data_IF_887430162408
#
_entry.id   IF_887430162408
#
_cell.length_a   1.000
_cell.length_b   1.000
_cell.length_c   1.000
_cell.angle_alpha   90.00
_cell.angle_beta   90.00
_cell.angle_gamma   90.00
#
_symmetry.space_group_name_H-M   'P 1'
#
loop_
_entity.id
_entity.type
_entity.pdbx_description
1 polymer ?
#
# COMPACT_ATOMS: atom_id res chain seq x y z
N UNK A 1 3.69 -6.04 15.62
CA UNK A 1 4.07 -7.64 15.26
C UNK A 1 3.60 -7.86 13.76
N UNK A 2 4.45 -8.17 12.87
CA UNK A 2 4.03 -8.30 11.39
C UNK A 2 3.22 -9.70 11.29
N UNK A 3 1.92 -9.65 11.12
CA UNK A 3 1.08 -11.35 10.92
C UNK A 3 1.89 -11.68 9.91
N UNK A 4 1.78 -13.68 9.92
CA UNK A 4 2.06 -14.26 8.84
C UNK A 4 0.82 -14.02 7.91
N UNK A 5 1.32 -14.10 6.29
CA UNK A 5 -0.13 -14.80 5.61
C UNK A 5 -1.25 -15.72 6.41
N UNK A 6 -0.87 -16.91 7.05
CA UNK A 6 -1.47 -17.48 7.45
C UNK A 6 -2.80 -16.73 8.71
N UNK A 7 -2.07 -16.36 9.58
CA UNK A 7 -2.64 -15.96 10.58
C UNK A 7 -3.70 -14.25 10.20
N UNK A 8 -3.18 -14.02 9.03
CA UNK A 8 -4.14 -13.09 8.24
C UNK A 8 -5.33 -13.76 7.71
N UNK A 9 -4.97 -14.83 7.00
CA UNK A 9 -6.72 -15.53 6.53
C UNK A 9 -7.17 -15.99 7.40
N UNK A 10 -6.54 -17.03 8.40
CA UNK A 10 -7.29 -17.01 9.55
C UNK A 10 -8.19 -16.20 10.20
N UNK A 11 -7.67 -14.51 10.24
CA UNK A 11 -8.20 -13.58 10.88
C UNK A 11 -9.86 -13.13 10.02
N UNK A 12 -9.59 -13.17 8.37
CA UNK A 12 -10.52 -12.68 7.28
C UNK A 12 -11.22 -14.12 7.69
N UNK A 13 -11.40 -15.63 7.91
CA UNK A 13 -12.12 -16.36 7.96
C UNK A 13 -13.00 -16.23 9.02
N UNK A 14 -12.58 -15.95 10.27
CA UNK A 14 -13.39 -15.63 11.60
C UNK A 14 -13.84 -14.36 11.35
N UNK A 15 -13.48 -13.43 11.10
CA UNK A 15 -14.38 -12.16 10.32
C UNK A 15 -15.17 -12.65 9.76
N UNK A 16 -15.35 -12.90 8.93
CA UNK A 16 -16.48 -13.55 7.86
C UNK A 16 -17.64 -14.69 8.63
N UNK A 17 -16.98 -15.37 9.29
CA UNK A 17 -17.78 -16.04 10.77
C UNK A 17 -19.01 -15.35 10.90
N UNK A 18 -17.74 -14.65 12.22
CA UNK A 18 -17.94 -13.88 13.24
C UNK A 18 -19.40 -12.72 12.69
N UNK A 19 -19.60 -12.56 11.79
CA UNK A 19 -20.19 -11.55 11.56
C UNK A 19 -21.38 -11.95 10.07
N UNK A 20 -21.52 -13.31 9.92
CA UNK A 20 -22.45 -14.02 9.12
C UNK A 20 -22.44 -13.33 7.76
N UNK A 21 -21.13 -13.66 7.13
CA UNK A 21 -20.92 -12.66 5.86
C UNK A 21 -21.11 -14.14 4.84
N UNK A 22 -20.49 -15.76 5.54
CA UNK A 22 -20.07 -16.47 4.27
C UNK A 22 -21.33 -16.54 3.07
N UNK A 23 -22.87 -16.37 4.36
CA UNK A 23 -24.22 -16.23 3.02
C UNK A 23 -24.55 -15.49 2.09
N UNK A 24 -23.77 -14.32 2.04
CA UNK A 24 -23.56 -13.41 1.41
C UNK A 24 -22.46 -13.18 0.54
N UNK A 25 -21.39 -14.31 0.41
CA UNK A 25 -20.65 -14.75 -0.78
C UNK A 25 -20.60 -16.05 -1.88
N UNK A 26 -20.55 -15.33 -2.82
CA UNK A 26 -20.66 -16.62 -3.73
C UNK A 26 -19.10 -16.98 -4.37
N UNK A 27 -18.41 -17.43 -4.17
CA UNK A 27 -17.44 -18.28 -4.13
C UNK A 27 -17.51 -18.99 -5.74
N UNK A 28 -16.44 -19.33 -6.51
CA UNK A 28 -16.13 -19.76 -7.76
C UNK A 28 -16.93 -18.77 -9.11
N UNK A 29 -17.01 -17.72 -8.62
CA UNK A 29 -17.47 -16.90 -9.71
C UNK A 29 -16.81 -15.48 -10.03
N UNK A 30 -16.78 -15.50 -11.19
CA UNK A 30 -16.17 -14.17 -11.84
C UNK A 30 -16.60 -13.47 -12.18
N UNK A 31 -16.90 -11.79 -11.94
CA UNK A 31 -16.81 -11.07 -12.65
C UNK A 31 -16.57 -10.99 -14.04
N UNK A 32 -17.10 -10.92 -15.28
CA UNK A 32 -16.91 -10.89 -16.31
C UNK A 32 -17.11 -9.12 -16.76
N UNK A 33 -17.61 -8.34 -16.67
CA UNK A 33 -17.99 -7.20 -16.65
C UNK A 33 -18.91 -6.54 -15.90
N UNK A 34 -19.32 -5.16 -15.79
CA UNK A 34 -20.41 -4.46 -15.23
C UNK A 34 -20.65 -3.18 -15.89
N UNK A 35 -21.86 -3.19 -16.44
CA UNK A 35 -22.23 -2.17 -17.44
C UNK A 35 -23.54 -1.41 -17.03
N UNK A 36 -23.53 0.34 -16.87
CA UNK A 36 -24.73 1.31 -16.70
C UNK A 36 -25.98 0.77 -17.25
N UNK A 37 -26.68 0.49 -16.63
CA UNK A 37 -28.19 1.05 -17.23
C UNK A 37 -28.99 2.14 -16.96
N UNK A 38 -28.66 3.15 -17.90
CA UNK A 38 -29.01 4.41 -17.94
C UNK A 38 -30.65 4.62 -17.01
N UNK A 39 -31.57 3.71 -18.49
CA UNK A 39 -32.83 3.67 -18.35
C UNK A 39 -33.38 3.33 -16.84
N UNK A 40 -33.15 2.21 -16.21
CA UNK A 40 -33.52 1.55 -15.27
C UNK A 40 -32.74 2.27 -13.87
N UNK A 41 -31.89 2.67 -13.87
CA UNK A 41 -30.49 3.62 -13.32
C UNK A 41 -30.28 2.50 -12.28
N UNK A 42 -29.50 1.72 -12.97
CA UNK A 42 -28.99 0.02 -12.49
C UNK A 42 -27.69 -0.43 -13.02
N UNK A 43 -27.20 -1.08 -11.89
CA UNK A 43 -25.74 -1.64 -12.54
C UNK A 43 -25.97 -3.14 -12.73
N UNK A 44 -25.90 -3.35 -14.48
CA UNK A 44 -25.98 -5.00 -14.97
C UNK A 44 -24.20 -5.17 -14.30
N UNK A 45 -24.87 -6.47 -13.87
CA UNK A 45 -23.63 -7.12 -13.48
C UNK A 45 -23.59 -8.89 -13.83
N UNK A 46 -22.24 -8.58 -15.17
CA UNK A 46 -22.18 -10.07 -15.74
C UNK A 46 -20.85 -11.16 -15.14
N UNK A 47 -21.53 -12.04 -14.57
CA UNK A 47 -20.68 -13.43 -13.45
C UNK A 47 -20.80 -14.59 -14.75
N UNK A 48 -19.47 -15.35 -14.47
CA UNK A 48 -19.31 -16.61 -15.13
C UNK A 48 -18.64 -17.34 -13.98
N UNK A 49 -19.93 -18.55 -13.84
CA UNK A 49 -19.32 -19.94 -12.61
C UNK A 49 -18.33 -20.24 -13.46
N UNK A 50 -16.87 -20.40 -12.84
CA UNK A 50 -15.35 -20.76 -13.05
C UNK A 50 -15.62 -22.31 -12.88
N UNK A 51 -16.92 -22.95 -12.54
CA UNK A 51 -16.52 -24.47 -12.84
C UNK A 51 -17.23 -25.08 -14.18
N UNK A 52 -18.96 -24.05 -14.26
CA UNK A 52 -19.67 -24.65 -15.33
C UNK A 52 -18.97 -24.01 -16.53
N UNK A 53 -18.74 -22.71 -16.47
CA UNK A 53 -18.59 -21.71 -17.28
C UNK A 53 -19.65 -21.25 -18.01
N UNK A 54 -21.15 -21.30 -17.06
CA UNK A 54 -22.60 -20.48 -16.87
C UNK A 54 -22.20 -19.12 -16.87
N UNK A 55 -22.52 -17.84 -18.05
CA UNK A 55 -22.53 -16.57 -17.65
C UNK A 55 -24.03 -16.06 -17.15
N UNK A 56 -23.98 -15.61 -16.43
CA UNK A 56 -25.43 -14.69 -15.99
C UNK A 56 -25.39 -13.21 -15.43
N UNK A 57 -26.69 -12.87 -15.59
CA UNK A 57 -26.68 -11.06 -15.26
C UNK A 57 -27.45 -10.75 -14.39
N UNK A 58 -26.66 -10.31 -12.83
CA UNK A 58 -27.86 -9.81 -12.53
C UNK A 58 -27.91 -7.80 -12.18
N UNK A 59 -29.09 -7.35 -11.63
CA UNK A 59 -29.07 -6.00 -11.58
C UNK A 59 -28.88 -5.88 -10.17
N UNK A 60 -27.92 -4.65 -9.77
CA UNK A 60 -27.77 -3.99 -8.62
C UNK A 60 -28.09 -2.49 -8.34
N UNK A 61 -28.11 -1.92 -7.33
CA UNK A 61 -28.70 -0.03 -7.11
C UNK A 61 -26.76 0.04 -7.16
N UNK A 62 -26.10 -0.56 -6.33
CA UNK A 62 -25.05 -0.04 -6.18
C UNK A 62 -23.85 -1.42 -6.02
N UNK A 63 -22.59 -0.36 -6.66
CA UNK A 63 -21.70 -1.66 -7.12
C UNK A 63 -20.45 -0.96 -6.38
N UNK A 64 -19.86 -1.88 -5.55
CA UNK A 64 -18.47 -1.90 -5.21
C UNK A 64 -17.31 -2.45 -5.92
N UNK A 65 -16.01 -1.80 -6.84
CA UNK A 65 -14.89 -2.86 -7.02
C UNK A 65 -13.42 -2.62 -5.99
N UNK A 66 -14.10 -4.14 -5.67
CA UNK A 66 -12.70 -4.49 -4.79
C UNK A 66 -11.68 -5.25 -5.21
N UNK A 67 -11.49 -5.53 -6.35
CA UNK A 67 -10.62 -6.45 -7.09
C UNK A 67 -9.50 -6.42 -6.47
N UNK A 68 -9.20 -5.28 -5.85
CA UNK A 68 -7.53 -4.75 -5.28
C UNK A 68 -6.81 -4.65 -6.28
N UNK A 69 -5.46 -3.87 -6.10
CA UNK A 69 -4.63 -2.92 -7.36
C UNK A 69 -3.72 -3.74 -7.68
N UNK A 70 -3.62 -5.00 -6.99
CA UNK A 70 -2.35 -6.10 -8.08
C UNK A 70 -2.69 -6.94 -8.77
N UNK A 71 -3.31 -7.07 -9.64
CA UNK A 71 -4.38 -7.80 -10.46
C UNK A 71 -3.43 -8.31 -11.84
N UNK A 72 -3.30 -7.30 -12.29
CA UNK A 72 -2.46 -7.65 -13.96
C UNK A 72 -0.96 -7.23 -13.93
N UNK A 73 -0.50 -7.99 -14.02
CA UNK A 73 0.93 -8.36 -13.81
C UNK A 73 2.10 -7.70 -14.93
N UNK A 74 2.77 -6.43 -14.53
CA UNK A 74 3.81 -6.19 -15.11
C UNK A 74 4.46 -7.34 -15.70
N UNK A 75 5.13 -7.80 -16.49
CA UNK A 75 6.29 -8.50 -17.03
C UNK A 75 7.06 -7.44 -17.85
N UNK A 76 8.05 -7.09 -17.31
CA UNK A 76 9.18 -6.44 -18.39
C UNK A 76 9.42 -7.39 -19.75
N UNK A 77 9.65 -6.87 -21.01
CA UNK A 77 10.22 -7.06 -21.97
C UNK A 77 11.66 -6.97 -22.24
N UNK A 78 12.21 -8.31 -21.53
CA UNK A 78 13.54 -8.46 -21.88
C UNK A 78 14.62 -8.97 -23.15
N UNK A 79 15.50 -8.42 -23.57
CA UNK A 79 15.57 -8.95 -24.90
C UNK A 79 16.44 -10.68 -24.58
N UNK A 80 16.05 -10.87 -25.90
CA UNK A 80 16.36 -12.31 -26.02
C UNK A 80 15.61 -13.61 -25.11
N UNK A 81 14.81 -13.28 -23.75
CA UNK A 81 13.74 -13.97 -23.51
C UNK A 81 13.71 -15.27 -23.68
N UNK A 82 13.40 -15.15 -25.11
CA UNK A 82 13.19 -16.96 -25.64
C UNK A 82 14.21 -17.18 -26.00
N UNK A 83 15.50 -17.17 -25.37
CA UNK A 83 16.65 -17.87 -25.71
C UNK A 83 16.37 -19.06 -23.99
N UNK A 84 15.97 -18.33 -22.87
CA UNK A 84 16.25 -18.91 -21.55
C UNK A 84 14.73 -20.23 -21.71
N UNK A 85 15.88 -21.02 -20.99
CA UNK A 85 15.36 -22.91 -21.46
C UNK A 85 14.51 -22.64 -19.65
N UNK A 86 15.43 -21.69 -18.86
CA UNK A 86 14.82 -22.27 -17.35
C UNK A 86 13.12 -21.55 -16.88
N UNK A 87 12.68 -21.65 -15.80
CA UNK A 87 11.70 -21.30 -15.52
C UNK A 87 11.77 -19.76 -15.34
N UNK A 88 10.14 -19.25 -16.17
CA UNK A 88 10.48 -17.75 -16.25
C UNK A 88 8.52 -17.51 -15.59
N UNK A 89 8.66 -16.66 -14.26
CA UNK A 89 7.33 -16.77 -13.89
C UNK A 89 7.69 -15.13 -12.91
N UNK A 90 6.31 -14.23 -13.06
CA UNK A 90 5.57 -13.55 -12.35
C UNK A 90 5.86 -13.84 -10.94
N UNK A 91 6.04 -12.95 -9.76
CA UNK A 91 5.73 -13.25 -8.26
C UNK A 91 4.60 -13.78 -8.23
N UNK A 92 3.20 -12.88 -8.72
CA UNK A 92 1.88 -13.26 -8.77
C UNK A 92 1.65 -14.89 -8.17
N UNK A 93 2.80 -15.32 -9.52
CA UNK A 93 2.74 -17.16 -9.48
C UNK A 93 3.11 -17.69 -8.92
N UNK A 94 4.74 -17.31 -7.73
CA UNK A 94 5.10 -17.72 -7.12
C UNK A 94 4.48 -18.27 -5.98
N UNK A 95 3.91 -19.36 -5.98
CA UNK A 95 3.19 -19.94 -4.44
C UNK A 95 3.97 -20.74 -3.49
N UNK A 96 4.82 -21.99 -4.20
CA UNK A 96 5.76 -22.79 -3.60
C UNK A 96 7.42 -22.53 -3.85
N UNK A 97 7.84 -21.85 -2.66
CA UNK A 97 9.43 -21.85 -3.12
C UNK A 97 10.44 -23.37 -3.10
N UNK A 98 9.60 -24.33 -2.68
CA UNK A 98 10.26 -26.02 -2.50
C UNK A 98 10.69 -25.96 -3.59
N UNK A 99 10.04 -25.86 -5.06
CA UNK A 99 10.29 -26.19 -6.02
C UNK A 99 11.32 -25.66 -6.75
N UNK A 100 12.48 -24.20 -5.92
CA UNK A 100 13.86 -23.77 -6.55
C UNK A 100 14.76 -24.40 -5.64
N UNK A 101 14.53 -25.09 -4.65
CA UNK A 101 15.29 -25.79 -3.84
C UNK A 101 16.72 -26.61 -4.63
N UNK A 102 17.40 -26.22 -4.59
CA UNK A 102 18.81 -26.71 -5.08
C UNK A 102 18.72 -25.53 -6.20
N UNK A 103 18.24 -24.97 -6.84
CA UNK A 103 18.43 -24.23 -8.27
C UNK A 103 19.31 -22.53 -8.14
N UNK A 104 19.48 -21.85 -9.24
CA UNK A 104 20.13 -20.93 -9.04
C UNK A 104 19.39 -19.76 -9.50
N UNK A 105 18.81 -19.29 -8.62
CA UNK A 105 17.21 -17.98 -9.30
C UNK A 105 17.39 -16.21 -9.28
N UNK A 106 17.45 -15.86 -10.32
CA UNK A 106 17.18 -15.08 -10.12
C UNK A 106 16.08 -13.78 -9.98
N UNK A 107 16.55 -13.09 -9.20
CA UNK A 107 14.67 -12.17 -8.98
C UNK A 107 14.82 -10.76 -9.12
N UNK A 108 14.15 -10.48 -9.87
CA UNK A 108 13.96 -9.61 -10.82
C UNK A 108 12.98 -8.41 -9.88
N UNK A 109 13.89 -7.16 -9.40
CA UNK A 109 13.34 -6.22 -8.64
C UNK A 109 13.41 -6.06 -7.17
N UNK A 110 13.88 -5.00 -6.64
CA UNK A 110 14.23 -4.95 -5.54
C UNK A 110 12.98 -4.24 -4.53
N UNK A 111 12.42 -4.63 -4.67
CA UNK A 111 10.97 -4.07 -4.17
C UNK A 111 10.53 -4.72 -2.91
N UNK A 112 9.40 -4.30 -1.99
CA UNK A 112 8.79 -5.41 -1.26
C UNK A 112 8.72 -7.12 -1.11
N UNK A 113 7.89 -7.21 -2.83
CA UNK A 113 7.80 -8.53 -3.06
C UNK A 113 9.01 -9.02 -3.62
N UNK A 114 10.28 -8.22 -3.61
CA UNK A 114 11.32 -8.93 -3.87
C UNK A 114 12.24 -9.76 -2.88
N UNK A 115 12.14 -8.78 -1.94
CA UNK A 115 12.75 -8.77 -0.72
C UNK A 115 12.11 -10.32 0.31
N UNK A 116 11.18 -10.42 0.22
CA UNK A 116 10.28 -11.69 0.72
C UNK A 116 10.39 -12.36 -0.37
N UNK A 117 9.87 -12.21 -1.74
CA UNK A 117 10.36 -13.89 -2.31
C UNK A 117 12.05 -14.13 -2.28
N UNK A 118 13.15 -13.38 -2.30
CA UNK A 118 14.60 -13.85 -1.82
C UNK A 118 14.84 -14.49 -0.96
N UNK A 119 13.68 -13.90 0.23
CA UNK A 119 13.55 -14.41 1.99
C UNK A 119 12.99 -15.91 1.69
N UNK A 120 12.12 -16.45 0.65
CA UNK A 120 11.34 -17.96 0.91
C UNK A 120 12.50 -18.56 0.06
N UNK A 121 13.09 -18.06 -0.84
CA UNK A 121 13.83 -18.72 -1.45
C UNK A 121 15.08 -19.23 -1.05
N UNK A 122 15.77 -18.58 0.23
CA UNK A 122 16.83 -18.73 0.93
C UNK A 122 16.59 -19.79 2.01
N UNK A 123 15.37 -19.58 2.65
CA UNK A 123 14.55 -20.46 3.22
C UNK A 123 14.37 -21.71 2.87
N UNK A 124 13.61 -22.11 1.35
CA UNK A 124 13.64 -23.16 0.42
C UNK A 124 14.89 -23.96 0.31
N UNK A 125 16.24 -22.90 0.75
CA UNK A 125 17.49 -23.67 0.33
C UNK A 125 17.75 -23.65 -1.42
N UNK A 126 17.11 -22.65 -1.89
CA UNK A 126 17.70 -22.51 -3.24
C UNK A 126 19.75 -22.57 -3.47
N UNK A 127 20.23 -22.56 -4.35
CA UNK A 127 21.53 -23.26 -4.48
C UNK A 127 22.49 -21.53 -4.26
N UNK A 128 21.83 -20.52 -4.81
CA UNK A 128 21.91 -19.39 -5.13
C UNK A 128 20.64 -18.57 -5.40
N UNK A 129 21.12 -17.22 -4.36
CA UNK A 129 19.75 -16.38 -4.88
C UNK A 129 20.41 -14.68 -5.41
N UNK A 130 19.93 -14.52 -6.68
CA UNK A 130 20.37 -12.99 -6.60
C UNK A 130 19.30 -12.26 -7.01
N UNK A 131 19.05 -10.98 -6.44
CA UNK A 131 18.62 -9.55 -6.62
C UNK A 131 18.68 -8.83 -7.55
N UNK A 132 18.51 -8.19 -8.67
CA UNK A 132 18.44 -7.51 -9.77
C UNK A 132 17.66 -6.33 -9.45
N UNK A 133 18.16 -5.45 -9.67
CA UNK A 133 18.11 -4.05 -9.71
C UNK A 133 18.08 -2.90 -10.09
N UNK A 134 17.88 -2.08 -11.47
CA UNK A 134 18.05 -0.73 -11.63
C UNK A 134 18.65 0.16 -10.78
N UNK A 135 18.47 0.24 -9.44
CA UNK A 135 19.16 1.77 -8.97
C UNK A 135 18.39 1.06 -7.24
N UNK A 136 18.85 2.32 -6.77
CA UNK A 136 18.80 2.04 -5.32
C UNK A 136 17.21 1.85 -4.49
N UNK A 137 17.64 1.07 -3.66
CA UNK A 137 16.45 0.40 -2.87
C UNK A 137 16.51 0.88 -1.20
N UNK A 138 15.43 1.16 -0.51
CA UNK A 138 15.50 1.64 0.80
C UNK A 138 14.74 0.16 1.78
N UNK A 139 15.51 -0.01 2.56
CA UNK A 139 15.05 -0.98 3.16
C UNK A 139 14.67 -0.25 4.82
N UNK A 140 13.73 -0.64 5.60
CA UNK A 140 13.90 -0.04 6.84
C UNK A 140 13.35 -1.20 7.68
N UNK A 141 13.79 -1.58 8.84
CA UNK A 141 13.48 -2.48 10.17
C UNK A 141 11.99 -2.78 10.43
N UNK A 142 11.13 -3.79 10.36
CA UNK A 142 10.02 -4.33 10.37
C UNK A 142 10.10 -3.58 12.13
N UNK A 143 10.93 -3.80 12.97
CA UNK A 143 10.77 -3.76 14.74
C UNK A 143 11.79 -2.92 14.41
N UNK A 144 11.68 -1.55 15.58
CA UNK A 144 12.53 -0.61 15.86
C UNK A 144 12.19 -0.52 17.42
N UNK A 145 13.17 -0.65 18.33
CA UNK A 145 13.20 -0.45 19.75
C UNK A 145 12.16 -1.52 20.37
N UNK A 146 12.18 -2.62 20.10
CA UNK A 146 11.18 -3.68 20.40
C UNK A 146 9.92 -3.11 19.92
N UNK A 147 9.24 -2.36 19.32
CA UNK A 147 8.03 -2.06 18.24
C UNK A 147 8.27 -2.16 17.07
N UNK A 148 6.94 -2.20 16.91
CA UNK A 148 6.71 -2.56 14.94
C UNK A 148 6.63 -1.26 14.49
N UNK A 149 6.99 -0.66 13.58
CA UNK A 149 7.77 0.27 12.91
C UNK A 149 6.77 1.15 12.64
N UNK A 150 5.29 1.01 12.04
CA UNK A 150 4.42 1.72 12.17
C UNK A 150 3.73 1.91 13.58
N UNK A 151 3.71 1.06 14.80
CA UNK A 151 3.47 1.95 16.37
C UNK A 151 4.90 2.99 16.74
N UNK A 152 5.80 3.43 16.14
CA UNK A 152 6.76 4.43 16.37
C UNK A 152 5.62 5.74 15.97
N UNK A 153 5.25 5.78 14.91
CA UNK A 153 4.15 6.71 14.52
C UNK A 153 3.10 7.32 15.05
N UNK A 154 2.71 8.16 16.16
CA UNK A 154 2.19 8.86 16.70
C UNK A 154 1.17 9.35 16.41
N UNK A 155 -0.31 9.89 16.33
CA UNK A 155 -0.78 11.04 16.35
C UNK A 155 -0.53 12.23 16.06
N UNK A 156 0.15 12.47 17.52
CA UNK A 156 1.05 13.97 17.64
C UNK A 156 1.99 14.37 16.46
N UNK A 157 2.70 13.63 16.48
CA UNK A 157 3.97 13.42 15.57
C UNK A 157 3.76 13.21 14.29
N UNK A 158 2.09 12.46 13.89
CA UNK A 158 1.61 12.59 12.70
C UNK A 158 1.06 14.50 12.61
N UNK A 159 0.75 14.76 13.02
CA UNK A 159 0.08 16.01 13.39
C UNK A 159 1.21 17.04 12.87
N UNK A 160 2.22 17.27 13.71
CA UNK A 160 3.36 18.30 13.69
C UNK A 160 3.96 17.74 12.07
N UNK A 161 3.96 16.19 11.83
CA UNK A 161 4.79 16.40 10.76
C UNK A 161 3.72 16.48 9.32
N UNK A 162 2.73 16.70 9.32
CA UNK A 162 2.09 16.71 8.27
C UNK A 162 2.33 18.53 8.74
N UNK A 163 1.64 19.35 9.24
CA UNK A 163 1.96 20.92 9.97
C UNK A 163 3.20 21.01 9.07
N UNK A 164 4.36 20.45 9.31
CA UNK A 164 5.79 20.99 9.14
C UNK A 164 5.61 20.70 7.66
N UNK A 165 5.35 19.57 6.77
CA UNK A 165 5.48 19.64 5.62
C UNK A 165 4.64 19.90 4.51
N UNK A 166 3.55 20.99 5.56
CA UNK A 166 2.07 22.12 4.47
C UNK A 166 3.33 23.48 4.68
N UNK A 167 3.84 23.81 5.51
CA UNK A 167 4.90 24.60 5.46
C UNK A 167 6.32 24.54 5.00
N UNK A 168 6.82 23.94 5.09
CA UNK A 168 8.53 23.63 4.85
C UNK A 168 8.63 21.93 4.22
N UNK A 169 7.99 21.88 2.82
CA UNK A 169 7.89 20.47 2.34
C UNK A 169 9.25 19.98 1.92
N UNK A 170 9.87 20.38 1.30
CA UNK A 170 11.30 20.45 0.77
C UNK A 170 12.48 20.08 2.06
N UNK A 171 12.33 20.86 3.60
CA UNK A 171 12.91 20.76 4.34
C UNK A 171 12.73 19.63 6.00
N UNK A 172 11.15 19.11 5.54
CA UNK A 172 10.97 18.01 5.99
C UNK A 172 10.82 16.84 5.64
N UNK A 173 11.14 17.09 4.25
CA UNK A 173 11.37 15.42 3.50
C UNK A 173 12.96 15.57 3.37
N UNK A 174 13.79 16.20 3.51
CA UNK A 174 15.02 16.00 3.74
C UNK A 174 15.57 15.20 5.33
N UNK A 175 14.75 16.07 6.10
CA UNK A 175 15.13 15.68 8.12
C UNK A 175 14.56 14.26 7.76
N UNK A 176 13.32 13.69 7.35
CA UNK A 176 12.71 12.78 7.16
C UNK A 176 13.54 12.12 6.85
N UNK A 177 14.06 12.22 5.78
CA UNK A 177 15.30 11.52 4.95
C UNK A 177 16.45 10.89 5.58
N UNK A 178 16.87 12.33 6.31
CA UNK A 178 18.03 12.21 7.61
C UNK A 178 17.78 10.95 8.43
N UNK A 179 16.45 11.24 9.44
CA UNK A 179 16.05 10.59 10.60
C UNK A 179 15.55 9.10 10.00
N UNK A 180 15.06 8.77 8.92
CA UNK A 180 15.23 6.89 8.46
C UNK A 180 16.52 6.44 7.81
N UNK A 181 17.38 7.43 7.18
CA UNK A 181 18.56 6.94 6.96
C UNK A 181 19.53 6.52 8.33
N UNK A 182 19.50 7.40 9.38
CA UNK A 182 19.30 7.31 10.65
C UNK A 182 19.19 5.90 11.31
N UNK A 183 18.12 5.68 11.24
CA UNK A 183 17.21 4.57 11.84
C UNK A 183 17.98 3.16 11.06
N UNK A 184 17.88 2.87 9.77
CA UNK A 184 18.78 2.05 8.92
C UNK A 184 20.17 2.42 9.27
N UNK A 185 21.02 3.23 9.47
CA UNK A 185 22.18 2.80 10.05
C UNK A 185 22.43 2.37 11.42
N UNK A 186 22.03 2.59 12.06
CA UNK A 186 21.92 1.69 13.83
C UNK A 186 20.86 0.58 14.23
N UNK A 187 19.76 0.05 12.87
CA UNK A 187 20.01 -1.26 12.70
C UNK A 187 20.80 -2.45 12.02
N UNK A 188 20.74 -1.64 11.09
CA UNK A 188 21.80 -2.61 9.82
C UNK A 188 22.91 -1.53 9.36
N UNK A 189 23.94 -1.63 10.02
CA UNK A 189 25.31 -0.70 10.11
C UNK A 189 25.91 -1.76 8.66
N UNK A 190 25.97 -2.82 8.38
CA UNK A 190 26.93 -2.98 7.31
C UNK A 190 26.47 -3.16 6.01
N UNK A 191 25.06 -2.60 5.94
CA UNK A 191 24.20 -2.08 4.75
C UNK A 191 24.93 -0.68 4.10
N UNK A 192 25.68 0.11 5.47
CA UNK A 192 25.82 1.45 4.92
C UNK A 192 27.51 1.40 4.41
N UNK A 193 28.18 0.01 4.59
CA UNK A 193 28.92 -0.13 2.91
C UNK A 193 28.76 -0.99 1.80
N UNK A 194 27.34 -1.20 1.84
CA UNK A 194 26.95 -2.21 0.38
C UNK A 194 26.74 -1.28 -0.64
N UNK A 195 27.19 -1.38 -1.77
CA UNK A 195 26.96 -0.63 -3.26
C UNK A 195 25.49 -0.07 -3.68
N UNK A 196 24.97 -1.13 -2.97
CA UNK A 196 22.99 -0.63 -3.79
C UNK A 196 22.66 -0.24 -2.42
N UNK A 197 23.09 0.30 -1.57
CA UNK A 197 22.94 1.31 -0.29
C UNK A 197 23.37 2.59 -0.50
N UNK A 198 24.65 2.44 -1.05
CA UNK A 198 25.85 3.45 -0.60
C UNK A 198 25.13 4.86 -1.27
N UNK A 199 24.76 4.86 -2.92
CA UNK A 199 25.13 6.03 -3.39
C UNK A 199 23.57 6.85 -2.87
N UNK A 200 24.08 8.45 -3.44
CA UNK A 200 23.82 9.74 -2.54
C UNK A 200 22.37 9.68 -3.39
N UNK A 201 21.12 9.90 -1.64
CA UNK A 201 19.83 9.71 -1.96
C UNK A 201 19.27 11.41 -2.93
N UNK A 202 18.63 11.66 -3.44
CA UNK A 202 17.97 13.04 -3.74
C UNK A 202 17.29 13.18 -2.19
N UNK A 203 16.96 13.95 -2.42
CA UNK A 203 16.08 14.74 -1.32
C UNK A 203 14.44 14.15 -1.38
N UNK A 204 14.28 14.25 -2.54
CA UNK A 204 12.62 13.85 -3.16
C UNK A 204 12.97 12.10 -3.32
N UNK A 205 13.83 11.43 -2.52
CA UNK A 205 13.59 9.36 -3.11
C UNK A 205 12.21 9.56 -1.97
N UNK A 206 11.72 9.81 -0.97
CA UNK A 206 10.87 9.27 -0.30
C UNK A 206 9.58 9.82 -1.06
N UNK A 207 9.57 10.78 -1.80
CA UNK A 207 8.12 10.97 -2.29
C UNK A 207 8.37 10.29 -3.35
N UNK A 208 9.00 9.66 -4.08
CA UNK A 208 8.98 9.20 -5.82
C UNK A 208 8.93 7.44 -5.10
N UNK A 209 9.58 6.95 -3.94
CA UNK A 209 9.72 5.68 -3.72
C UNK A 209 9.62 5.20 -2.14
N UNK A 210 8.78 4.76 -1.94
CA UNK A 210 8.24 4.23 -0.65
C UNK A 210 9.24 3.27 -0.23
N UNK A 211 9.78 3.38 1.09
CA UNK A 211 10.42 2.41 1.78
C UNK A 211 9.76 1.06 1.68
N UNK A 212 10.69 -0.29 1.88
CA UNK A 212 9.88 -1.27 2.43
C UNK A 212 10.56 -2.10 3.66
N UNK A 213 9.97 -2.83 4.42
CA UNK A 213 9.76 -3.23 5.49
C UNK A 213 10.94 -4.59 5.63
N UNK A 214 12.27 -5.39 5.76
CA UNK A 214 12.69 -6.51 6.01
C UNK A 214 13.84 -6.28 6.46
N UNK A 215 13.87 -7.50 7.62
CA UNK A 215 14.94 -7.41 8.36
C UNK A 215 15.87 -8.57 7.96
N UNK A 216 14.99 -9.84 7.25
CA UNK A 216 15.64 -11.13 6.87
C UNK A 216 16.46 -10.93 5.91
N UNK A 217 15.94 -10.05 4.58
CA UNK A 217 16.48 -9.61 3.60
C UNK A 217 18.05 -9.01 3.84
N UNK A 218 17.72 -7.75 4.66
CA UNK A 218 19.25 -7.64 5.23
C UNK A 218 20.05 -8.38 5.97
N UNK A 219 19.72 -9.21 6.74
CA UNK A 219 20.55 -10.24 7.34
C UNK A 219 20.76 -11.56 6.30
N UNK A 220 19.98 -11.58 5.36
CA UNK A 220 20.91 -12.39 4.40
C UNK A 220 21.73 -11.78 3.56
N UNK A 221 21.93 -10.95 3.21
CA UNK A 221 22.72 -10.20 2.30
C UNK A 221 23.70 -9.71 2.91
N UNK A 222 24.37 -9.60 4.28
CA UNK A 222 25.04 -9.65 5.34
C UNK A 222 25.86 -10.46 5.37
N UNK A 223 24.86 -12.07 5.38
CA UNK A 223 25.50 -13.39 5.39
C UNK A 223 25.93 -13.80 3.84
N UNK A 224 25.67 -13.23 3.14
CA UNK A 224 25.75 -13.69 1.78
C UNK A 224 25.00 -14.77 1.34
N UNK A 225 23.63 -14.68 1.74
CA UNK A 225 22.94 -16.02 1.18
C UNK A 225 22.15 -14.96 -0.22
N UNK A 226 22.02 -14.10 -0.18
CA UNK A 226 21.39 -13.10 -1.75
C UNK A 226 22.97 -12.12 -1.96
N UNK A 227 22.92 -12.57 -3.13
CA UNK A 227 24.12 -11.17 -3.97
C UNK A 227 23.14 -10.57 -4.88
N UNK A 228 23.08 -9.21 -4.35
CA UNK A 228 22.87 -7.74 -5.53
C UNK A 228 23.22 -7.72 -6.98
N UNK A 229 22.63 -7.91 -7.78
CA UNK A 229 23.45 -7.71 -8.99
C UNK A 229 22.65 -6.58 -9.89
N UNK A 230 23.04 -5.99 -11.16
CA UNK A 230 22.33 -4.67 -11.84
C UNK A 230 21.15 -5.31 -12.75
N UNK A 231 20.52 -4.49 -13.14
CA UNK A 231 19.32 -4.67 -13.78
C UNK A 231 19.81 -5.89 -15.35
N UNK A 232 18.64 -6.74 -15.40
CA UNK A 232 19.40 -7.40 -16.93
C UNK A 232 19.21 -6.60 -18.13
N UNK A 233 20.62 -6.60 -19.10
CA UNK A 233 20.36 -6.18 -20.52
C UNK A 233 19.80 -6.99 -21.06
N UNK A 234 20.14 -8.13 -21.47
CA UNK A 234 19.75 -9.24 -22.35
C UNK A 234 20.01 -10.96 -21.72
N UNK A 235 19.02 -11.73 -22.67
CA UNK A 235 19.66 -13.37 -22.06
C UNK A 235 20.28 -13.62 -23.25
N UNK A 236 21.09 -14.11 -23.18
CA UNK A 236 22.39 -14.13 -23.80
C UNK A 236 22.19 -15.87 -24.31
N UNK A 237 21.58 -16.94 -23.45
CA UNK A 237 21.99 -18.20 -23.85
C UNK A 237 20.90 -19.19 -22.87
N UNK A 238 20.81 -20.24 -22.68
CA UNK A 238 19.57 -21.00 -22.34
C UNK A 238 19.79 -20.65 -20.75
N UNK A 239 21.14 -20.24 -20.05
CA UNK A 239 21.34 -20.09 -18.62
C UNK A 239 21.51 -19.09 -18.50
N UNK A 240 22.54 -18.30 -19.28
CA UNK A 240 22.78 -17.40 -19.35
C UNK A 240 22.41 -15.58 -19.16
N UNK A 241 22.55 -14.77 -18.58
CA UNK A 241 21.90 -13.65 -18.34
C UNK A 241 23.35 -12.50 -18.25
N UNK A 242 23.32 -11.55 -19.34
CA UNK A 242 23.96 -10.19 -19.31
C UNK A 242 23.62 -9.57 -18.91
N UNK A 243 24.11 -8.80 -17.97
CA UNK A 243 23.62 -7.33 -17.13
C UNK A 243 24.29 -6.28 -17.42
N UNK A 244 23.42 -5.44 -16.90
CA UNK A 244 23.74 -3.82 -17.52
C UNK A 244 24.91 -2.69 -17.32
N UNK A 245 25.36 -4.03 -16.29
CA UNK A 245 27.23 -3.40 -16.27
C UNK A 245 28.45 -4.39 -17.00
N UNK A 246 27.48 -4.83 -17.51
CA UNK A 246 28.68 -6.03 -18.44
C UNK A 246 28.79 -7.34 -17.83
N UNK A 247 28.54 -7.70 -16.44
CA UNK A 247 28.66 -9.12 -15.89
C UNK A 247 27.77 -10.34 -16.55
N UNK A 248 28.44 -11.33 -16.65
CA UNK A 248 27.18 -12.48 -17.35
C UNK A 248 27.00 -13.28 -15.85
N UNK A 249 25.82 -13.57 -16.06
CA UNK A 249 25.48 -14.43 -14.75
C UNK A 249 25.48 -16.01 -15.41
N UNK A 250 26.05 -17.03 -14.97
CA UNK A 250 25.73 -18.49 -15.50
C UNK A 250 24.62 -19.22 -14.89
N UNK A 251 24.69 -20.35 -15.55
CA UNK A 251 23.59 -21.43 -14.33
C UNK A 251 22.30 -21.18 -13.81
N UNK A 252 21.59 -19.70 -14.35
CA UNK A 252 20.87 -19.94 -13.92
C UNK A 252 19.45 -20.34 -14.45
N UNK A 253 19.20 -21.09 -13.24
CA UNK A 253 17.96 -22.38 -13.70
C UNK A 253 16.39 -21.42 -13.51
N UNK A 254 16.07 -20.30 -12.65
CA UNK A 254 15.26 -19.64 -12.88
C UNK A 254 14.84 -18.03 -12.87
N UNK A 255 14.32 -17.28 -13.00
CA UNK A 255 13.84 -16.35 -13.21
C UNK A 255 12.53 -15.77 -12.81
N UNK A 256 12.44 -14.85 -11.30
CA UNK A 256 10.97 -14.57 -10.70
C UNK A 256 11.11 -13.31 -10.82
N UNK A 257 9.94 -12.41 -11.64
CA UNK A 257 10.15 -11.28 -11.99
C UNK A 257 9.21 -11.05 -10.75
N UNK A 258 9.53 -9.52 -9.70
CA UNK A 258 8.54 -9.02 -9.11
C UNK A 258 9.20 -7.35 -9.20
N UNK A 259 8.11 -7.32 -10.45
CA UNK A 259 8.50 -6.14 -11.61
C UNK A 259 7.47 -5.31 -10.72
N UNK A 260 6.12 -5.49 -10.71
CA UNK A 260 4.46 -5.11 -9.85
C UNK A 260 3.89 -5.08 -10.84
N UNK A 261 2.61 -4.47 -11.21
CA UNK A 261 1.14 -4.63 -11.18
C UNK A 261 1.29 -3.23 -11.91
N UNK A 262 0.44 -3.53 -13.19
CA UNK A 262 -0.58 -2.47 -13.68
C UNK A 262 -2.01 -2.40 -13.11
N UNK A 263 -2.51 -1.54 -13.14
CA UNK A 263 -3.75 -1.02 -12.54
C UNK A 263 -4.70 -1.55 -13.43
N UNK A 264 -6.09 -2.34 -13.55
CA UNK A 264 -7.30 -2.34 -14.24
C UNK A 264 -8.17 -1.93 -13.67
N UNK A 265 -9.16 -1.52 -14.30
CA UNK A 265 -10.61 -1.24 -14.22
C UNK A 265 -11.27 -1.32 -15.19
N UNK A 266 -11.11 -2.26 -16.28
CA UNK A 266 -11.31 -2.90 -17.52
C UNK A 266 -13.02 -3.46 -17.30
N UNK A 267 -12.90 -4.03 -16.03
CA UNK A 267 -14.44 -4.48 -15.53
C UNK A 267 -15.49 -4.03 -15.00
N UNK A 268 -15.09 -2.05 -15.37
CA UNK A 268 -16.61 -1.20 -16.02
C UNK A 268 -16.18 -0.98 -16.91
N UNK A 269 -17.30 -1.47 -18.07
CA UNK A 269 -17.91 -0.57 -19.13
C UNK A 269 -18.60 0.23 -19.32
N UNK A 270 -18.23 1.42 -20.59
CA UNK A 270 -18.92 2.27 -20.61
C UNK A 270 -18.88 3.28 -19.45
N UNK A 271 -20.27 4.14 -19.72
CA UNK A 271 -19.76 5.89 -18.93
C UNK A 271 -19.46 5.73 -17.38
N UNK A 272 -19.31 4.57 -16.94
CA UNK A 272 -18.65 4.17 -15.59
C UNK A 272 -17.21 3.70 -15.43
N UNK A 273 -16.66 3.52 -16.73
CA UNK A 273 -14.91 3.38 -16.91
C UNK A 273 -14.16 4.80 -16.09
N UNK A 274 -13.49 5.17 -15.03
CA UNK A 274 -12.67 5.69 -14.55
C UNK A 274 -11.49 6.00 -15.21
N UNK A 275 -11.42 5.06 -16.11
CA UNK A 275 -10.15 5.55 -17.11
C UNK A 275 -10.53 5.81 -18.20
N UNK A 276 -11.42 6.13 -18.35
CA UNK A 276 -11.95 6.45 -20.12
C UNK A 276 -11.32 7.90 -20.75
N UNK A 277 -10.30 7.51 -22.11
CA UNK A 277 -9.32 8.59 -22.35
C UNK A 277 -10.32 10.17 -22.46
N UNK A 278 -11.76 9.59 -23.17
CA UNK A 278 -12.29 10.61 -23.62
C UNK A 278 -13.02 12.04 -22.66
N UNK A 279 -12.50 11.33 -21.06
CA UNK A 279 -12.98 11.91 -20.06
C UNK A 279 -11.92 12.88 -18.91
N UNK A 280 -10.76 12.47 -19.56
CA UNK A 280 -9.60 12.59 -18.73
C UNK A 280 -8.92 14.12 -18.80
N UNK A 281 -8.47 14.73 -17.49
CA UNK A 281 -8.35 16.03 -17.67
C UNK A 281 -6.83 16.69 -18.55
N UNK A 282 -6.92 17.35 -18.69
CA UNK A 282 -5.77 18.14 -19.65
C UNK A 282 -4.31 17.58 -19.11
N UNK A 283 -4.60 17.38 -17.47
CA UNK A 283 -3.40 17.42 -16.91
C UNK A 283 -2.92 15.73 -17.52
N UNK A 284 -3.58 15.10 -17.91
CA UNK A 284 -3.40 13.61 -18.84
C UNK A 284 -1.98 14.11 -19.34
N UNK A 285 -2.81 14.91 -20.46
CA UNK A 285 -1.78 14.54 -21.79
C UNK A 285 -0.25 15.52 -21.33
N UNK A 286 0.29 16.19 -20.10
CA UNK A 286 0.81 16.39 -19.15
C UNK A 286 2.01 15.19 -18.41
N UNK A 287 1.19 14.43 -18.06
CA UNK A 287 1.81 13.27 -18.00
C UNK A 287 2.11 12.21 -18.64
N UNK A 288 1.42 11.92 -19.81
CA UNK A 288 1.55 11.38 -21.04
C UNK A 288 3.14 11.78 -21.76
N UNK A 289 3.22 13.38 -21.54
CA UNK A 289 4.42 13.96 -22.25
C UNK A 289 5.61 13.44 -21.52
N UNK A 290 5.71 12.90 -20.56
CA UNK A 290 6.88 12.69 -19.20
C UNK A 290 7.72 11.36 -19.89
N UNK A 291 9.24 11.43 -19.78
CA UNK A 291 9.49 10.01 -20.16
C UNK A 291 9.48 8.77 -18.94
N UNK A 292 8.41 9.01 -18.06
CA UNK A 292 8.56 8.06 -17.00
C UNK A 292 6.81 7.05 -17.21
N UNK A 293 6.20 8.11 -17.82
CA UNK A 293 4.87 7.47 -18.71
C UNK A 293 4.88 6.45 -19.07
N UNK A 294 4.22 4.96 -18.83
CA UNK A 294 4.13 3.66 -19.62
C UNK A 294 2.85 3.61 -20.36
N UNK A 295 2.71 3.09 -21.51
CA UNK A 295 1.22 3.40 -22.33
C UNK A 295 0.17 2.75 -21.68
N UNK A 296 0.91 1.38 -20.67
CA UNK A 296 -0.21 0.73 -20.43
C UNK A 296 -0.40 0.79 -18.78
N UNK A 297 0.11 2.33 -18.44
CA UNK A 297 -0.96 2.85 -17.30
C UNK A 297 -1.89 3.75 -17.65
N UNK A 298 -2.54 3.30 -16.34
CA UNK A 298 -4.15 3.32 -16.05
C UNK A 298 -4.55 4.40 -14.93
N UNK A 299 -4.98 5.96 -15.13
CA UNK A 299 -5.27 6.13 -14.21
C UNK A 299 -6.24 6.58 -13.58
N UNK A 300 -7.11 6.28 -13.08
CA UNK A 300 -8.39 6.44 -12.29
C UNK A 300 -9.02 7.57 -12.07
N UNK A 301 -9.96 8.57 -12.65
CA UNK A 301 -10.72 9.53 -12.42
C UNK A 301 -11.75 9.56 -11.25
N UNK A 302 -11.14 9.18 -9.59
CA UNK A 302 -12.10 8.62 -8.89
C UNK A 302 -12.03 10.22 -7.49
N UNK A 303 -12.94 10.33 -7.48
CA UNK A 303 -13.45 11.69 -6.60
C UNK A 303 -12.86 11.05 -5.46
N UNK A 304 -11.98 11.55 -4.39
CA UNK A 304 -11.03 11.29 -3.06
C UNK A 304 -10.37 9.90 -3.13
N UNK A 305 -10.48 9.71 -4.38
CA UNK A 305 -9.76 8.06 -4.71
C UNK A 305 -10.17 6.94 -4.14
N UNK A 306 -11.67 6.82 -4.76
CA UNK A 306 -12.41 5.57 -4.08
C UNK A 306 -14.21 6.02 -4.77
N UNK A 307 -14.27 7.10 -5.14
CA UNK A 307 -15.57 7.29 -5.08
C UNK A 307 -15.83 7.50 -7.14
N UNK A 308 -16.63 7.02 -7.74
CA UNK A 308 -16.89 7.04 -8.91
C UNK A 308 -17.22 9.18 -9.38
N UNK A 309 -16.74 9.51 -10.24
CA UNK A 309 -16.88 11.07 -10.67
C UNK A 309 -18.59 11.13 -11.19
N UNK A 310 -18.88 10.24 -12.13
CA UNK A 310 -20.09 10.52 -12.47
C UNK A 310 -21.67 9.93 -11.97
N UNK A 311 -20.98 8.47 -11.20
CA UNK A 311 -21.95 7.97 -10.16
C UNK A 311 -21.26 8.09 -8.47
N UNK A 312 -21.34 8.85 -7.86
CA UNK A 312 -21.06 8.75 -6.65
C UNK A 312 -21.60 8.24 -5.88
N UNK A 313 -23.10 7.79 -5.83
CA UNK A 313 -23.59 7.63 -4.97
C UNK A 313 -24.11 6.48 -5.20
N UNK A 314 -23.82 5.56 -6.37
CA UNK A 314 -23.47 3.90 -6.67
C UNK A 314 -22.26 3.12 -6.97
N UNK A 315 -21.42 3.89 -7.43
CA UNK A 315 -20.04 3.62 -7.71
C UNK A 315 -18.86 3.44 -7.22
N UNK A 316 -18.52 2.48 -6.59
CA UNK A 316 -17.00 3.10 -5.88
C UNK A 316 -16.06 1.98 -5.92
N UNK A 317 -14.73 2.30 -5.73
CA UNK A 317 -13.56 1.67 -6.18
C UNK A 317 -12.78 1.06 -4.57
N UNK A 318 -12.49 0.35 -4.13
CA UNK A 318 -11.59 0.36 -2.73
C UNK A 318 -10.18 -0.69 -3.16
N UNK A 319 -9.62 -0.06 -2.37
CA UNK A 319 -7.91 -0.74 -2.87
C UNK A 319 -7.42 0.45 -3.61
N UNK A 320 -7.63 1.30 -4.18
CA UNK A 320 -7.04 2.40 -5.17
C UNK A 320 -6.59 4.08 -4.50
N UNK A 321 -6.47 3.84 -2.83
CA UNK A 321 -6.01 5.50 -2.34
C UNK A 321 -5.08 4.94 -1.29
N UNK A 322 -3.68 5.14 -1.56
CA UNK A 322 -2.60 5.10 -0.79
C UNK A 322 -2.12 6.97 -0.01
N UNK A 323 -3.24 6.77 1.08
CA UNK A 323 -2.01 7.89 1.90
C UNK A 323 -1.11 7.13 3.16
N UNK A 324 -0.46 8.62 3.92
CA UNK A 324 0.09 8.10 5.13
C UNK A 324 -0.14 7.11 6.23
N UNK A 325 -1.30 6.25 6.27
CA UNK A 325 -1.86 5.79 7.13
C UNK A 325 -2.05 3.91 6.89
N UNK A 326 -2.18 3.22 8.04
CA UNK A 326 -1.94 1.59 8.10
C UNK A 326 -3.26 1.59 7.45
N UNK A 327 -2.94 0.49 6.40
CA UNK A 327 -4.23 0.27 5.35
C UNK A 327 -5.31 -0.63 5.97
N UNK A 328 -5.11 -1.24 7.12
CA UNK A 328 -6.48 -1.43 7.99
C UNK A 328 -7.46 -0.46 8.78
N UNK A 329 -6.79 0.38 9.13
CA UNK A 329 -7.30 2.18 9.80
C UNK A 329 -7.78 2.98 8.37
N UNK A 330 -6.99 3.06 7.24
CA UNK A 330 -7.75 3.19 6.26
C UNK A 330 -8.51 3.17 5.15
N UNK A 331 -8.67 1.53 5.15
CA UNK A 331 -10.19 1.55 4.60
C UNK A 331 -11.26 1.19 5.39
N UNK A 332 -11.08 1.31 6.91
CA UNK A 332 -12.16 1.15 7.57
C UNK A 332 -12.84 2.73 7.98
N UNK A 333 -11.88 3.50 7.30
CA UNK A 333 -12.28 4.95 7.38
C UNK A 333 -13.14 5.15 5.99
N UNK A 334 -12.74 4.63 5.09
CA UNK A 334 -12.95 4.98 3.59
C UNK A 334 -15.01 4.17 3.31
N UNK A 335 -14.43 2.98 4.07
CA UNK A 335 -15.89 2.23 4.17
C UNK A 335 -16.74 2.92 5.08
N UNK A 336 -16.58 3.68 6.23
CA UNK A 336 -17.18 4.08 6.84
C UNK A 336 -18.10 5.21 6.16
N UNK A 337 -16.86 6.22 5.61
CA UNK A 337 -17.55 7.30 4.52
C UNK A 337 -18.23 6.96 3.33
N UNK A 338 -17.89 5.81 2.69
CA UNK A 338 -18.67 5.31 1.57
C UNK A 338 -19.94 5.37 2.44
N UNK A 339 -20.36 4.12 3.32
CA UNK A 339 -21.47 3.89 3.71
C UNK A 339 -22.43 5.54 4.21
N UNK A 340 -22.02 6.29 4.67
CA UNK A 340 -22.22 7.46 5.18
C UNK A 340 -22.97 8.33 3.39
N UNK A 341 -22.55 8.47 2.82
CA UNK A 341 -22.74 8.52 1.60
C UNK A 341 -24.00 7.99 0.82
N UNK A 342 -23.81 6.52 0.95
CA UNK A 342 -24.76 5.63 0.23
C UNK A 342 -26.20 5.73 1.04
N UNK A 343 -26.05 5.96 2.36
CA UNK A 343 -27.15 5.76 3.33
C UNK A 343 -27.84 7.56 3.42
N UNK A 344 -27.13 8.42 2.66
CA UNK A 344 -28.02 10.04 3.00
C UNK A 344 -27.25 10.75 4.10
N UNK A 345 -26.52 9.93 5.02
CA UNK A 345 -26.09 10.71 6.02
C UNK A 345 -24.49 11.43 5.94
N UNK A 346 -24.53 12.02 4.56
CA UNK A 346 -23.61 12.97 3.67
C UNK A 346 -23.96 13.46 2.29
N UNK A 347 -24.29 14.34 1.78
CA UNK A 347 -24.56 14.92 0.69
C UNK A 347 -23.31 15.29 0.08
N UNK A 348 -23.33 14.18 -1.31
CA UNK A 348 -22.07 14.40 -2.08
C UNK A 348 -21.79 15.81 -2.85
N UNK A 349 -20.22 16.45 -3.29
CA UNK A 349 -20.85 17.85 -3.60
C UNK A 349 -21.05 17.81 -5.24
N UNK A 350 -21.14 18.65 -5.60
CA UNK A 350 -21.43 18.99 -6.72
C UNK A 350 -20.60 18.76 -7.65
N UNK A 351 -20.77 18.41 -8.89
CA UNK A 351 -20.11 17.71 -10.42
C UNK A 351 -18.80 18.51 -10.41
N UNK A 352 -18.41 19.67 -10.55
CA UNK A 352 -17.84 20.88 -10.67
C UNK A 352 -16.57 20.59 -9.37
N UNK A 353 -16.78 20.93 -8.43
CA UNK A 353 -16.28 20.10 -7.21
C UNK A 353 -15.33 19.34 -7.38
N UNK A 354 -15.86 17.83 -7.53
CA UNK A 354 -15.64 16.77 -7.75
C UNK A 354 -14.72 16.68 -8.81
N UNK A 355 -14.78 16.98 -9.95
CA UNK A 355 -13.90 17.73 -11.36
C UNK A 355 -12.73 18.58 -10.61
N UNK A 356 -12.91 19.42 -9.68
CA UNK A 356 -11.86 20.32 -9.00
C UNK A 356 -11.03 19.17 -8.69
N UNK A 357 -11.39 18.68 -7.50
CA UNK A 357 -10.38 17.87 -6.70
C UNK A 357 -9.99 16.31 -7.34
N UNK A 358 -10.34 16.13 -8.60
CA UNK A 358 -9.69 15.40 -9.61
C UNK A 358 -8.23 16.08 -10.17
N UNK A 359 -9.42 17.63 -10.91
CA UNK A 359 -8.13 17.30 -11.51
C UNK A 359 -6.32 18.08 -10.63
N UNK A 360 -6.69 18.49 -9.70
CA UNK A 360 -6.08 18.83 -7.88
C UNK A 360 -4.72 17.79 -8.08
N UNK A 361 -5.60 16.86 -8.33
CA UNK A 361 -4.71 15.17 -7.61
C UNK A 361 -4.34 15.09 -9.39
N UNK A 362 -4.63 15.44 -10.41
CA UNK A 362 -3.26 15.01 -11.43
C UNK A 362 -2.44 15.94 -11.83
N UNK A 363 -2.80 17.15 -11.33
CA UNK A 363 -1.73 18.25 -10.59
C UNK A 363 -0.55 17.97 -10.11
N UNK A 364 -1.17 17.12 -9.23
CA UNK A 364 -0.11 16.51 -8.09
C UNK A 364 0.80 15.64 -8.83
N UNK A 365 0.23 14.29 -9.34
CA UNK A 365 0.57 13.54 -10.36
C UNK A 365 1.84 14.30 -11.09
N UNK A 366 1.35 15.17 -11.84
CA UNK A 366 2.74 16.07 -12.95
C UNK A 366 3.30 16.75 -12.18
N UNK A 367 2.94 16.82 -10.84
CA UNK A 367 4.56 17.66 -9.83
C UNK A 367 5.00 16.39 -9.50
N UNK A 368 4.97 15.46 -9.13
CA UNK A 368 6.16 14.44 -8.77
C UNK A 368 6.61 13.77 -10.41
N UNK A 369 6.22 13.50 -11.26
CA UNK A 369 6.76 13.29 -12.64
C UNK A 369 7.83 14.57 -12.97
N UNK A 370 7.64 15.44 -13.28
CA UNK A 370 8.64 16.43 -13.25
C UNK A 370 9.78 16.36 -12.42
N UNK A 371 9.97 15.75 -11.40
CA UNK A 371 11.38 15.33 -10.41
C UNK A 371 11.83 14.11 -10.72
N UNK A 372 10.86 12.94 -11.50
CA UNK A 372 11.73 11.41 -11.46
C UNK A 372 10.30 10.64 -11.20
N UNK A 373 10.76 9.54 -11.68
CA UNK A 373 9.72 8.15 -11.66
C UNK A 373 9.15 8.26 -10.37
N UNK A 374 7.78 8.00 -9.95
CA UNK A 374 7.16 7.81 -8.74
C UNK A 374 6.26 6.61 -8.87
N UNK A 375 6.76 6.19 -7.18
CA UNK A 375 5.60 4.13 -7.47
C UNK A 375 4.27 4.77 -7.09
N UNK A 376 3.67 3.83 -7.34
CA UNK A 376 1.76 4.14 -7.17
C UNK A 376 1.43 5.39 -7.74
N UNK A 377 1.73 5.87 -8.90
CA UNK A 377 1.54 7.52 -9.07
C UNK A 377 -0.27 7.85 -9.00
N UNK A 378 -0.79 6.71 -9.48
CA UNK A 378 -2.07 7.25 -9.32
C UNK A 378 -3.01 6.87 -8.20
N UNK A 379 -2.54 6.18 -7.06
CA UNK A 379 -3.32 6.04 -6.38
C UNK A 379 -2.56 6.85 -4.77
N UNK A 380 -1.65 7.89 -5.10
CA UNK A 380 -0.93 8.37 -3.81
C UNK A 380 -1.82 9.87 -3.92
N UNK A 381 -2.95 10.12 -3.10
CA UNK A 381 -3.17 11.24 -3.22
C UNK A 381 -2.89 12.09 -1.55
N UNK A 382 -2.96 13.38 -2.17
CA UNK A 382 -2.20 14.33 -0.78
C UNK A 382 -3.28 14.17 0.68
N UNK A 383 -2.39 13.84 1.13
CA UNK A 383 -3.13 13.04 2.71
C UNK A 383 -3.63 13.84 3.57
N UNK A 384 -3.33 15.36 3.48
CA UNK A 384 -4.08 16.59 4.74
C UNK A 384 -5.55 16.14 3.86
N UNK A 385 -5.99 17.05 2.91
CA UNK A 385 -7.32 17.07 2.54
C UNK A 385 -8.06 16.12 2.42
N UNK A 386 -7.54 15.21 2.08
CA UNK A 386 -8.74 13.66 1.91
C UNK A 386 -8.68 13.07 2.95
N UNK A 387 -7.38 12.94 4.26
CA UNK A 387 -8.18 12.51 5.64
C UNK A 387 -8.67 13.25 6.49
N UNK A 388 -8.67 14.67 6.53
CA UNK A 388 -10.09 15.74 6.81
C UNK A 388 -11.15 15.12 6.48
N UNK A 389 -11.74 15.65 4.74
CA UNK A 389 -12.87 14.89 4.74
C UNK A 389 -13.36 13.13 4.98
N UNK A 390 -12.30 12.82 4.66
CA UNK A 390 -12.83 11.07 5.05
C UNK A 390 -13.26 10.93 6.48
N UNK A 391 -12.60 11.74 7.61
CA UNK A 391 -12.99 11.56 8.66
C UNK A 391 -14.38 12.42 8.96
N UNK A 392 -14.56 13.29 8.76
CA UNK A 392 -15.82 14.17 8.71
C UNK A 392 -17.18 13.68 7.77
N UNK A 393 -17.02 13.11 6.71
CA UNK A 393 -17.99 12.51 6.05
C UNK A 393 -18.14 10.93 6.88
N UNK A 394 -16.99 9.99 7.30
CA UNK A 394 -17.28 9.50 8.12
C UNK A 394 -17.84 9.25 9.46
N UNK A 395 -18.12 10.38 10.13
CA UNK A 395 -18.26 11.10 11.19
C UNK A 395 -17.70 10.52 12.41
N UNK A 396 -16.69 10.39 12.27
CA UNK A 396 -15.48 9.83 13.19
C UNK A 396 -15.24 10.64 14.45
N UNK A 397 -15.44 11.79 14.57
CA UNK A 397 -14.90 13.06 15.74
C UNK A 397 -13.64 13.34 15.78
N UNK A 398 -12.84 12.50 15.05
CA UNK A 398 -11.34 12.28 15.52
C UNK A 398 -10.63 13.47 15.29
N UNK A 399 -11.13 14.36 14.11
CA UNK A 399 -10.18 15.51 13.42
C UNK A 399 -10.80 16.58 14.16
N UNK A 400 -12.26 16.77 14.67
CA UNK A 400 -12.63 18.00 15.44
C UNK A 400 -12.07 17.09 17.17
N UNK A 401 -12.08 16.35 17.39
CA UNK A 401 -11.94 16.41 19.28
C UNK A 401 -10.52 15.76 19.27
N UNK A 402 -9.75 15.56 18.45
CA UNK A 402 -8.09 16.07 18.91
C UNK A 402 -7.21 16.39 18.18
N UNK A 403 -7.83 17.60 17.18
CA UNK A 403 -7.33 18.75 16.95
C UNK A 403 -6.39 19.63 18.48
N UNK A 404 -5.25 19.93 18.22
CA UNK A 404 -4.74 20.86 18.70
C UNK A 404 -5.45 22.01 19.65
N UNK A 405 -6.02 23.04 18.09
CA UNK A 405 -6.80 23.91 18.75
C UNK A 405 -8.58 23.84 19.02
N UNK A 406 -8.88 22.55 19.51
CA UNK A 406 -10.10 22.46 19.07
C UNK A 406 -10.74 22.28 20.40
N UNK A 407 -11.96 22.78 21.14
CA UNK A 407 -12.93 23.21 22.09
C UNK A 407 -12.46 21.56 23.10
N UNK A 408 -13.34 20.88 21.85
CA UNK A 408 -13.51 19.30 22.38
C UNK A 408 -12.04 19.07 22.99
N UNK A 409 -11.04 19.23 22.02
CA UNK A 409 -9.06 18.54 22.66
C UNK A 409 -9.30 18.67 23.89
N UNK A 410 -9.17 20.19 24.34
CA UNK A 410 -9.58 20.40 25.57
C UNK A 410 -10.19 20.25 26.73
N UNK A 411 -11.40 20.03 25.96
CA UNK A 411 -11.88 19.47 27.33
C UNK A 411 -12.14 17.87 27.64
N UNK A 412 -11.83 16.86 26.75
CA UNK A 412 -10.83 15.65 26.49
C UNK A 412 -10.03 15.63 27.60
N UNK A 413 -8.88 16.72 27.39
CA UNK A 413 -7.75 16.92 28.04
C UNK A 413 -7.72 16.99 29.61
N UNK A 414 -8.89 17.70 29.60
CA UNK A 414 -9.31 18.55 30.88
C UNK A 414 -9.58 17.25 32.08
N UNK A 415 -10.88 16.62 31.40
CA UNK A 415 -11.50 15.68 32.11
C UNK A 415 -11.00 13.95 31.82
N UNK A 416 -10.15 14.18 31.18
CA UNK A 416 -9.57 12.64 30.71
C UNK A 416 -8.05 12.66 30.06
N UNK A 417 -6.84 13.75 31.22
CA UNK A 417 -6.03 13.90 30.53
C UNK A 417 -5.07 12.23 29.85
N UNK A 418 -5.07 11.43 31.00
CA UNK A 418 -4.29 10.04 30.50
C UNK A 418 -4.91 9.63 29.60
N UNK A 419 -6.15 9.48 29.25
CA UNK A 419 -6.73 8.88 27.90
C UNK A 419 -6.46 9.37 26.79
N UNK A 420 -6.47 10.98 26.96
CA UNK A 420 -5.97 11.81 25.88
C UNK A 420 -4.64 12.02 25.46
N UNK A 421 -3.60 11.65 26.14
CA UNK A 421 -2.69 10.78 25.72
C UNK A 421 -2.41 9.71 25.18
N UNK A 422 -3.20 8.86 25.69
CA UNK A 422 -2.59 7.94 24.73
C UNK A 422 -3.16 7.62 24.01
N UNK A 423 -4.95 8.58 23.27
CA UNK A 423 -5.10 8.74 22.30
C UNK A 423 -4.00 9.43 21.18
N UNK A 424 -3.11 10.61 21.67
CA UNK A 424 -2.64 11.12 20.70
C UNK A 424 -0.90 10.73 20.99
N UNK A 425 -0.55 9.31 21.75
CA UNK A 425 0.54 8.77 21.86
C UNK A 425 0.79 7.73 22.05
N UNK A 426 -0.17 6.35 21.60
CA UNK A 426 -0.57 5.57 21.19
C UNK A 426 -0.28 5.05 19.72
N UNK A 427 -1.15 3.82 19.64
CA UNK A 427 -1.06 3.17 18.69
C UNK A 427 -2.05 4.13 17.50
N UNK A 428 -2.12 4.08 16.55
CA UNK A 428 -3.10 4.71 15.42
C UNK A 428 -3.78 3.19 14.90
N UNK A 429 -5.28 2.95 15.04
CA UNK A 429 -6.36 1.66 15.05
C UNK A 429 -7.54 1.97 15.27
N UNK A 430 -8.17 1.15 14.48
CA UNK A 430 -9.63 1.18 14.19
C UNK A 430 -10.73 1.57 15.05
N UNK A 431 -10.45 1.52 16.51
CA UNK A 431 -11.60 1.35 17.74
C UNK A 431 -11.40 2.63 17.92
N UNK A 432 -10.16 3.81 17.70
CA UNK A 432 -9.99 5.03 17.82
C UNK A 432 -11.34 6.03 16.90
N UNK A 433 -11.20 5.53 15.60
CA UNK A 433 -12.48 6.14 15.02
C UNK A 433 -13.63 6.03 15.05
N UNK A 434 -14.18 4.52 16.04
CA UNK A 434 -14.94 4.59 16.51
C UNK A 434 -15.44 4.83 17.80
N UNK A 435 -15.22 5.50 18.48
CA UNK A 435 -15.15 6.25 19.50
C UNK A 435 -15.37 7.33 20.29
N UNK A 436 -16.08 8.35 19.41
CA UNK A 436 -16.67 9.52 19.70
C UNK A 436 -17.87 9.31 19.20
N UNK A 437 -19.10 10.08 19.39
CA UNK A 437 -20.48 10.36 19.59
C UNK A 437 -20.69 11.61 18.49
N UNK A 438 -20.69 11.62 17.49
CA UNK A 438 -20.99 12.72 16.58
C UNK A 438 -22.38 13.21 16.05
N UNK A 439 -23.61 12.39 15.92
CA UNK A 439 -24.42 12.26 15.74
C UNK A 439 -24.75 12.49 14.08
N UNK A 440 -23.53 12.14 13.83
CA UNK A 440 -23.43 12.06 12.34
C UNK A 440 -22.78 10.81 11.94
N UNK A 441 -23.98 10.25 11.17
CA UNK A 441 -23.64 8.72 10.30
C UNK A 441 -23.94 7.30 11.49
N UNK A 442 -22.89 6.80 11.85
CA UNK A 442 -22.90 5.76 12.61
C UNK A 442 -22.68 5.76 14.44
N UNK A 443 -23.06 5.25 14.79
CA UNK A 443 -22.57 5.39 16.80
C UNK A 443 -21.55 4.37 16.72
N UNK A 444 -21.29 5.36 17.98
CA UNK A 444 -19.68 5.00 18.70
C UNK A 444 -20.20 3.21 19.12
N UNK A 445 -18.92 2.64 19.01
CA UNK A 445 -18.65 1.17 19.41
C UNK A 445 -18.42 1.54 20.94
N UNK A 446 -19.58 0.59 21.88
CA UNK A 446 -19.37 1.05 23.31
C UNK A 446 -17.87 0.26 23.76
N UNK A 447 -16.70 -0.61 23.31
CA UNK A 447 -16.07 -1.18 23.32
C UNK A 447 -14.48 -0.81 22.83
N UNK A 448 -14.69 0.80 22.13
CA UNK A 448 -13.40 1.24 21.66
C UNK A 448 -12.89 1.63 22.35
N UNK A 449 -13.03 2.14 23.63
CA UNK A 449 -12.07 2.43 24.96
C UNK A 449 -11.30 1.45 25.64
N UNK A 450 -11.75 0.56 25.74
CA UNK A 450 -11.14 -0.90 26.22
C UNK A 450 -10.37 -1.20 25.38
N UNK A 451 -10.50 -1.55 24.13
CA UNK A 451 -9.82 -2.01 23.12
C UNK A 451 -8.49 -1.13 22.77
N UNK A 452 -8.77 -0.13 23.11
CA UNK A 452 -7.58 1.03 22.34
C UNK A 452 -6.30 0.90 24.06
N UNK A 453 -7.39 0.64 25.42
CA UNK A 453 -6.43 0.68 26.03
C UNK A 453 -5.52 -0.47 26.46
N UNK A 454 -6.43 -1.90 25.89
CA UNK A 454 -5.90 -3.26 25.90
C UNK A 454 -4.58 -3.21 24.59
N UNK A 455 -4.99 -2.72 23.91
CA UNK A 455 -3.65 -2.67 22.90
C UNK A 455 -2.75 -1.76 23.22
N UNK A 456 -2.55 -1.19 23.29
CA UNK A 456 -1.62 0.23 23.66
C UNK A 456 -0.90 -0.47 25.14
N UNK A 457 -1.55 -1.15 26.23
CA UNK A 457 -0.95 -1.94 26.91
C UNK A 457 0.03 -3.14 26.73
N UNK A 458 -0.35 -3.82 25.76
CA UNK A 458 0.38 -4.98 25.02
C UNK A 458 1.57 -4.64 24.41
N UNK A 459 1.63 -3.14 23.56
CA UNK A 459 2.66 -2.50 22.42
C UNK A 459 3.80 -2.50 23.38
N UNK A 460 2.80 -1.66 24.60
CA UNK A 460 4.15 -1.16 26.11
C UNK A 460 4.88 -1.99 26.01
N UNK A 461 4.12 -3.30 26.48
CA UNK A 461 4.99 -4.64 27.59
C UNK A 461 5.72 -5.25 26.49
N UNK A 462 5.45 -4.74 25.05
CA UNK A 462 6.68 -5.44 24.08
C UNK A 462 7.91 -4.90 24.09
N UNK A 463 7.76 -3.23 24.38
CA UNK A 463 8.73 -2.61 24.10
C UNK A 463 9.80 -2.70 25.25
N UNK A 464 8.89 -2.86 26.82
CA UNK A 464 9.94 -3.20 27.72
C UNK A 464 10.47 -4.34 27.87
N UNK A 465 10.08 -5.42 27.42
CA UNK A 465 9.87 -6.53 26.93
C UNK A 465 11.99 -6.76 26.42
N UNK A 466 11.66 -5.83 25.06
CA UNK A 466 12.92 -5.75 24.91
C UNK A 466 13.79 -5.18 24.97
N UNK A 467 13.45 -3.98 25.73
CA UNK A 467 14.18 -3.19 26.51
C UNK A 467 15.13 -3.93 28.03
N UNK A 468 14.35 -4.70 28.31
CA UNK A 468 14.97 -5.90 29.30
C UNK A 468 16.24 -6.89 28.82
N UNK A 469 15.53 -7.22 27.33
CA UNK A 469 16.86 -8.08 26.86
C UNK A 469 17.71 -7.86 26.50
N UNK A 470 17.55 -6.39 25.62
CA UNK A 470 18.55 -5.37 25.44
C UNK A 470 19.48 -5.21 26.63
N UNK A 471 19.34 -4.95 27.71
CA UNK A 471 19.85 -4.67 28.56
C UNK A 471 20.90 -6.04 29.38
N UNK A 472 20.34 -7.53 29.34
CA UNK A 472 21.17 -8.34 29.60
C UNK A 472 22.56 -8.47 28.75
N UNK A 473 21.75 -8.26 27.58
CA UNK A 473 22.52 -8.55 26.06
C UNK A 473 24.01 -7.38 26.16
N UNK A 474 23.52 -6.13 26.71
CA UNK A 474 24.67 -5.25 26.92
C UNK A 474 25.54 -5.49 28.19
N UNK A 475 25.24 -6.38 28.84
CA UNK A 475 25.92 -6.50 30.02
C UNK A 475 26.56 -7.89 30.02
N UNK A 476 26.58 -8.58 29.12
CA UNK A 476 26.98 -10.11 28.94
C UNK A 476 28.21 -9.61 27.90
N UNK A 477 28.17 -8.67 27.20
CA UNK A 477 29.68 -8.27 26.35
C UNK A 477 30.12 -7.32 27.08
#
# INVERSE_FOLDING_TARGET
MHPWARDLQKYIELYAENFNLLPHIQLSTGVDHVERDEVNNKWLVYTKDTNTGLVTCRTFDRVVVATGMLNVKHTPKIKGIEKFAGDTIHSREFKDPSHYTGKNVLVVGAGATGADSTTFLVDAKAAKVFLSHRGQFFVLPRVFKGKAFDHTMTRRSNTVLRTLFSLFPRGCAALMGKALSSIRAKTFPWLIKHPSFNAPRKVDGLLHRLPFFSDEMAENLRDGRIETVMGIEEITGPKSVTLTDGKVLEDIDAIIFCSGYYYDFSVIRGPGDPTDPAIAPDHHEQIKATPFYHPEDRFARLYRGFLSEQYPESLAFLGHLIIMKPPIVLYDIITMALASVWTGGYTIEPAEERRKDIDNHYRFMVGLLKRGPAHHLGLRYNSKGTYEWLNWVAGTGVTERLACWSWEAWKLWWNDRKFYNLLMDGTDMPPVYRLFDTGRGRKPWPGAREAIERTNAEVRALGEAWERENKKKSKAD
#
